data_IF_695108459603
#
_entry.id   IF_695108459603
#
_cell.length_a   1.000
_cell.length_b   1.000
_cell.length_c   1.000
_cell.angle_alpha   90.00
_cell.angle_beta   90.00
_cell.angle_gamma   90.00
#
_symmetry.space_group_name_H-M   'P 1'
#
loop_
_entity.id
_entity.type
_entity.pdbx_description
1 polymer ?
#
# COMPACT_ATOMS: atom_id res chain seq x y z
N UNK A 1 21.06 -10.18 27.57
CA UNK A 1 19.43 -10.32 26.47
C UNK A 1 19.61 -8.98 27.27
N UNK A 2 18.66 -8.16 26.27
CA UNK A 2 17.81 -6.83 25.40
C UNK A 2 16.69 -7.28 25.91
N UNK A 3 16.23 -6.24 26.87
CA UNK A 3 14.92 -6.11 27.98
C UNK A 3 13.98 -5.57 26.25
N UNK A 4 13.13 -6.86 26.16
CA UNK A 4 12.38 -6.20 24.81
C UNK A 4 11.40 -5.22 25.72
N UNK A 5 10.73 -3.97 25.71
CA UNK A 5 9.82 -3.21 26.29
C UNK A 5 8.74 -3.76 26.33
N UNK A 6 8.18 -3.98 27.61
CA UNK A 6 6.20 -4.05 27.32
C UNK A 6 5.65 -3.63 26.48
N UNK A 7 5.73 -2.34 26.15
CA UNK A 7 5.09 -1.55 25.03
C UNK A 7 5.36 -1.10 24.00
N UNK A 8 5.55 -0.71 22.93
CA UNK A 8 6.07 -0.19 21.91
C UNK A 8 4.94 0.41 20.61
N UNK A 9 5.20 0.81 19.64
CA UNK A 9 4.69 1.53 18.52
C UNK A 9 5.51 1.12 17.14
N UNK A 10 4.65 1.32 16.26
CA UNK A 10 4.85 1.04 15.35
C UNK A 10 3.99 1.99 14.28
N UNK A 11 3.87 2.54 13.02
CA UNK A 11 3.21 3.25 11.83
C UNK A 11 2.79 2.98 10.80
N UNK A 12 2.27 3.12 10.28
CA UNK A 12 1.59 2.43 8.50
C UNK A 12 1.00 3.70 8.19
N UNK A 13 1.98 3.93 7.09
CA UNK A 13 1.35 4.88 6.24
C UNK A 13 0.87 4.50 4.69
N UNK A 14 0.37 5.13 3.80
CA UNK A 14 0.21 4.30 2.63
C UNK A 14 -0.21 5.38 1.47
N UNK A 15 -0.21 5.30 0.13
CA UNK A 15 -0.73 6.60 -0.45
C UNK A 15 -0.48 7.65 -0.59
N UNK A 16 0.80 8.37 0.04
CA UNK A 16 1.64 9.49 0.12
C UNK A 16 1.33 10.42 -0.85
N UNK A 17 1.94 10.04 -2.06
CA UNK A 17 1.58 10.51 -3.61
C UNK A 17 2.52 11.72 -3.69
N UNK A 18 3.54 11.80 -2.84
CA UNK A 18 4.50 13.27 -3.37
C UNK A 18 4.85 12.95 -4.53
N UNK A 19 4.35 14.41 -5.23
CA UNK A 19 4.94 14.86 -6.47
C UNK A 19 4.96 16.38 -6.61
N UNK A 20 5.11 16.70 -8.20
CA UNK A 20 5.85 18.00 -8.66
C UNK A 20 4.41 18.53 -9.61
N UNK A 21 4.74 19.60 -9.31
CA UNK A 21 3.45 20.52 -10.78
C UNK A 21 3.13 19.44 -12.08
N UNK A 22 3.87 19.27 -12.47
CA UNK A 22 3.89 17.97 -13.57
C UNK A 22 3.57 16.55 -13.54
N UNK A 23 3.01 16.62 -12.53
CA UNK A 23 2.36 14.94 -11.63
C UNK A 23 0.57 15.12 -12.80
N UNK A 24 0.58 13.73 -12.65
CA UNK A 24 -1.16 13.47 -13.39
C UNK A 24 -1.75 13.79 -11.68
N UNK A 25 -2.87 15.07 -12.51
CA UNK A 25 -3.87 15.26 -11.61
C UNK A 25 -3.19 15.71 -9.85
N UNK A 26 -2.12 16.04 -10.48
CA UNK A 26 -1.50 16.50 -8.66
C UNK A 26 -1.72 17.84 -8.35
N UNK A 27 -1.94 17.73 -6.79
CA UNK A 27 -2.24 19.35 -6.14
C UNK A 27 -1.63 19.59 -5.01
N UNK A 28 -0.19 20.75 -5.52
CA UNK A 28 0.52 20.87 -4.22
C UNK A 28 0.33 20.51 -2.52
N UNK A 29 -1.61 20.71 -2.55
CA UNK A 29 -2.22 20.56 -1.16
C UNK A 29 -1.60 19.37 -0.79
N UNK A 30 -1.34 17.95 -1.13
CA UNK A 30 -0.67 16.91 -1.15
C UNK A 30 0.33 16.54 -0.23
N UNK A 31 1.66 17.17 -0.87
CA UNK A 31 2.55 17.41 -0.24
C UNK A 31 3.12 17.83 1.13
N UNK A 32 1.51 18.97 1.41
CA UNK A 32 1.29 19.78 2.88
C UNK A 32 0.96 18.89 3.54
N UNK A 33 -0.11 17.95 2.97
CA UNK A 33 -0.44 17.28 3.80
C UNK A 33 0.22 16.52 4.32
N UNK A 34 1.55 15.57 3.69
CA UNK A 34 2.54 15.12 4.34
C UNK A 34 3.22 15.81 5.33
N UNK A 35 3.50 16.58 5.33
CA UNK A 35 4.08 17.39 6.53
C UNK A 35 3.48 17.48 7.44
N UNK A 36 2.29 17.79 7.92
CA UNK A 36 1.06 17.58 8.47
C UNK A 36 1.43 15.81 9.18
N UNK A 37 0.82 15.04 8.85
CA UNK A 37 1.59 13.61 8.85
C UNK A 37 2.96 13.11 9.81
N UNK A 38 3.72 13.37 8.86
CA UNK A 38 5.16 13.57 9.40
C UNK A 38 5.22 14.66 10.99
N UNK A 39 5.01 15.61 10.90
CA UNK A 39 4.56 16.05 12.33
C UNK A 39 4.02 15.40 13.49
N UNK A 40 3.14 14.14 13.19
CA UNK A 40 2.42 13.72 14.00
C UNK A 40 2.85 12.87 14.41
N UNK A 41 3.57 11.72 13.16
CA UNK A 41 4.49 11.08 13.31
C UNK A 41 5.63 11.05 14.66
N UNK A 42 6.18 11.64 14.22
CA UNK A 42 7.34 12.43 14.87
C UNK A 42 6.86 12.77 16.42
N UNK A 43 5.94 13.42 16.87
CA UNK A 43 4.84 13.57 17.82
C UNK A 43 5.09 12.11 19.04
N UNK A 44 4.41 11.05 17.94
CA UNK A 44 3.67 9.52 18.02
C UNK A 44 5.53 9.02 18.77
N UNK A 45 6.25 9.39 18.11
CA UNK A 45 7.93 8.79 17.96
C UNK A 45 7.77 7.42 18.22
N UNK A 46 7.15 6.52 17.22
CA UNK A 46 7.16 4.69 16.68
C UNK A 46 8.85 5.03 16.39
N UNK A 47 8.76 3.34 16.77
CA UNK A 47 9.76 2.77 16.66
C UNK A 47 10.43 2.37 15.30
N UNK A 48 9.17 2.05 14.38
CA UNK A 48 9.01 1.38 13.03
C UNK A 48 8.07 2.49 12.19
N UNK A 49 8.31 2.83 10.93
CA UNK A 49 6.67 2.96 10.10
C UNK A 49 6.99 1.91 8.73
N UNK A 50 5.96 1.54 8.87
CA UNK A 50 5.56 0.74 7.77
C UNK A 50 4.78 2.17 6.17
N UNK A 51 5.40 1.44 5.13
CA UNK A 51 4.93 2.27 4.19
C UNK A 51 4.36 1.64 3.07
N UNK A 52 2.81 1.51 2.88
CA UNK A 52 1.88 0.69 2.07
C UNK A 52 2.19 1.20 0.65
N UNK A 53 3.18 1.59 0.14
CA UNK A 53 3.21 1.87 -1.70
C UNK A 53 2.24 3.18 -1.89
N UNK A 54 2.50 3.39 -3.21
CA UNK A 54 2.30 4.62 -3.85
C UNK A 54 2.63 5.97 -3.48
N UNK A 55 4.24 5.77 -3.29
CA UNK A 55 4.78 6.91 -2.58
C UNK A 55 4.77 7.78 -3.75
N UNK A 56 5.41 8.12 -4.79
CA UNK A 56 5.45 8.72 -5.52
C UNK A 56 3.85 8.84 -6.51
N UNK A 57 3.65 10.19 -6.78
CA UNK A 57 2.47 10.57 -7.40
C UNK A 57 2.39 9.57 -9.14
N UNK A 58 3.13 9.78 -9.48
CA UNK A 58 4.22 9.48 -10.74
C UNK A 58 5.03 8.49 -11.05
N UNK A 59 5.50 7.90 -9.95
CA UNK A 59 6.97 6.65 -10.35
C UNK A 59 7.08 5.83 -10.95
N UNK A 60 5.69 5.35 -11.97
CA UNK A 60 6.01 4.15 -12.55
C UNK A 60 6.46 5.46 -14.48
N UNK A 61 5.96 6.48 -14.37
CA UNK A 61 6.24 7.14 -15.24
C UNK A 61 7.58 8.33 -15.25
N UNK A 62 7.48 9.20 -13.98
CA UNK A 62 8.39 9.78 -13.55
C UNK A 62 9.43 9.00 -12.18
N UNK A 63 10.37 8.05 -12.87
CA UNK A 63 11.14 7.68 -11.42
C UNK A 63 11.97 8.67 -10.67
N UNK A 64 12.04 9.91 -11.41
CA UNK A 64 12.93 10.70 -10.59
C UNK A 64 12.03 11.31 -8.90
N UNK A 65 10.79 10.88 -8.91
CA UNK A 65 10.14 11.60 -7.75
C UNK A 65 10.33 10.70 -6.36
N UNK A 66 10.85 9.49 -7.07
CA UNK A 66 11.13 8.87 -5.92
C UNK A 66 12.78 9.87 -4.90
N UNK A 67 13.02 10.30 -5.33
CA UNK A 67 14.24 10.72 -4.53
C UNK A 67 13.50 11.74 -3.65
N UNK A 68 12.49 12.59 -4.04
CA UNK A 68 11.40 13.69 -2.96
C UNK A 68 10.74 12.69 -2.05
N UNK A 69 10.10 11.45 -2.12
CA UNK A 69 9.46 10.90 -1.52
C UNK A 69 10.29 10.31 -0.49
N UNK A 70 11.50 9.86 -0.76
CA UNK A 70 12.39 9.54 0.25
C UNK A 70 13.00 10.42 1.05
N UNK A 71 13.20 11.58 0.79
CA UNK A 71 14.04 12.20 1.43
C UNK A 71 12.91 12.98 2.13
N UNK A 72 11.88 13.16 2.09
CA UNK A 72 10.48 13.39 2.96
C UNK A 72 10.02 12.45 4.37
N UNK A 73 10.08 11.27 3.53
CA UNK A 73 10.17 10.08 4.72
C UNK A 73 11.28 9.98 5.39
N UNK A 74 12.52 9.96 4.75
CA UNK A 74 13.96 9.92 6.35
C UNK A 74 13.85 11.28 6.93
N UNK A 75 13.23 12.48 6.39
CA UNK A 75 13.00 13.41 7.49
C UNK A 75 12.01 13.12 8.45
N UNK A 76 11.51 12.69 9.13
CA UNK A 76 10.54 11.79 9.70
C UNK A 76 11.17 11.10 10.48
N UNK A 77 12.54 10.60 10.63
CA UNK A 77 14.06 10.22 11.52
C UNK A 77 13.30 9.07 12.29
N UNK A 78 12.23 8.64 11.51
CA UNK A 78 11.75 6.86 11.77
C UNK A 78 12.22 5.94 10.83
N UNK A 79 12.82 4.58 11.39
CA UNK A 79 13.24 3.84 10.67
C UNK A 79 11.64 3.32 9.80
N UNK A 80 11.96 2.79 8.37
CA UNK A 80 10.68 3.16 7.52
C UNK A 80 10.99 1.26 6.79
N UNK A 81 9.85 1.02 6.39
CA UNK A 81 10.07 -0.44 5.30
C UNK A 81 8.90 -0.14 4.68
N UNK A 82 9.00 0.01 3.32
CA UNK A 82 7.90 0.38 1.94
C UNK A 82 7.67 -1.09 1.10
N UNK A 83 6.82 -1.26 0.78
CA UNK A 83 6.19 -2.11 -0.62
C UNK A 83 5.89 -0.78 -1.68
N UNK A 84 5.75 -1.14 -2.95
CA UNK A 84 5.98 -0.64 -4.12
C UNK A 84 3.86 -0.23 -4.49
N UNK A 85 3.43 0.77 -4.92
CA UNK A 85 1.99 0.99 -5.13
C UNK A 85 1.88 0.57 -6.60
N UNK A 86 0.86 0.96 -7.33
CA UNK A 86 0.63 0.59 -8.52
C UNK A 86 0.31 2.13 -9.36
N UNK A 87 0.38 3.70 -8.96
CA UNK A 87 1.47 4.93 -9.01
C UNK A 87 3.03 4.70 -9.01
N UNK A 88 3.57 3.73 -8.58
CA UNK A 88 4.92 3.15 -8.40
C UNK A 88 5.78 2.20 -9.37
N UNK A 89 4.45 1.56 -9.96
CA UNK A 89 5.31 0.54 -10.86
C UNK A 89 4.67 0.24 -11.80
N UNK A 90 2.64 0.37 -11.90
CA UNK A 90 1.86 0.06 -13.15
C UNK A 90 1.01 -1.10 -11.88
N UNK A 91 -0.45 -0.75 -12.74
CA UNK A 91 -1.62 -1.43 -12.27
C UNK A 91 -1.41 -2.84 -11.68
N UNK A 92 -2.48 -3.96 -11.54
CA UNK A 92 -2.79 -5.20 -11.89
C UNK A 92 -2.50 -5.64 -13.33
N UNK A 93 -1.97 -6.53 -13.83
CA UNK A 93 -2.49 -6.95 -15.40
C UNK A 93 -3.87 -7.28 -16.04
N UNK A 94 -4.32 -6.35 -16.84
CA UNK A 94 -5.39 -6.86 -17.75
C UNK A 94 -4.43 -6.89 -19.29
N UNK A 95 -5.37 -7.81 -20.05
CA UNK A 95 -5.47 -7.70 -21.20
C UNK A 95 -6.31 -6.78 -22.32
N UNK A 96 -6.62 -5.94 -21.66
CA UNK A 96 -7.76 -4.65 -22.27
C UNK A 96 -7.18 -3.98 -22.90
N UNK A 97 -7.57 -3.25 -23.67
CA UNK A 97 -7.35 -1.77 -23.91
C UNK A 97 -8.77 -0.85 -23.35
N UNK A 98 -7.98 -0.09 -23.33
CA UNK A 98 -9.06 0.82 -21.69
C UNK A 98 -10.53 0.98 -22.67
N UNK A 99 -11.27 0.78 -22.30
CA UNK A 99 -12.77 0.47 -22.68
C UNK A 99 -13.75 1.83 -21.89
N UNK A 100 -12.96 1.79 -20.75
CA UNK A 100 -14.00 3.28 -19.73
C UNK A 100 -13.15 4.13 -19.49
N UNK A 101 -12.04 3.40 -18.56
CA UNK A 101 -11.01 4.53 -17.37
C UNK A 101 -9.44 4.06 -18.31
N UNK A 102 -9.01 4.89 -18.01
CA UNK A 102 -7.22 4.52 -18.61
C UNK A 102 -6.70 3.45 -17.97
N UNK A 103 -7.35 3.39 -16.84
CA UNK A 103 -6.59 2.69 -15.36
C UNK A 103 -6.79 0.84 -15.56
N UNK A 104 -7.59 0.68 -16.54
CA UNK A 104 -7.84 -1.08 -17.30
C UNK A 104 -7.30 -1.04 -18.40
N UNK A 105 -6.02 -0.36 -19.37
CA UNK A 105 -5.38 -0.47 -20.51
C UNK A 105 -4.09 -1.26 -20.07
N UNK A 106 -3.72 -1.97 -20.86
CA UNK A 106 -2.30 -3.21 -21.05
C UNK A 106 -1.16 -1.62 -20.78
N UNK A 107 -1.64 -0.14 -21.26
CA UNK A 107 -0.34 -0.12 -21.18
C UNK A 107 0.06 1.12 -19.49
N UNK A 108 -1.05 0.17 -18.65
CA UNK A 108 -0.76 0.78 -17.34
C UNK A 108 -0.32 -0.33 -16.88
N UNK A 109 -0.34 -1.66 -17.45
CA UNK A 109 0.13 -2.90 -16.50
C UNK A 109 1.70 -2.46 -15.48
N UNK A 110 1.59 -3.11 -14.34
CA UNK A 110 2.46 -3.59 -13.58
C UNK A 110 3.99 -4.86 -14.69
N UNK A 111 5.19 -4.11 -14.95
CA UNK A 111 5.61 -4.97 -15.98
C UNK A 111 7.08 -4.94 -15.16
N UNK A 112 8.06 -5.94 -14.79
CA UNK A 112 9.40 -6.24 -14.71
C UNK A 112 10.32 -4.96 -14.31
N UNK A 113 10.54 -4.05 -15.27
CA UNK A 113 11.34 -2.98 -15.70
C UNK A 113 11.10 -2.27 -14.35
N UNK A 114 9.49 -1.80 -14.27
CA UNK A 114 8.89 -0.70 -13.32
C UNK A 114 9.49 -1.58 -12.32
N UNK A 115 8.92 -2.99 -11.77
CA UNK A 115 9.31 -3.40 -10.57
C UNK A 115 10.88 -3.31 -10.05
N UNK A 116 11.71 -3.23 -11.05
CA UNK A 116 12.97 -3.72 -11.26
C UNK A 116 13.90 -1.75 -10.82
N UNK A 117 13.11 -0.88 -11.36
CA UNK A 117 13.30 0.36 -10.85
C UNK A 117 12.81 1.14 -9.74
N UNK A 118 11.83 0.47 -8.99
CA UNK A 118 11.31 0.83 -7.71
C UNK A 118 12.27 -0.05 -6.85
N UNK A 119 12.79 -1.27 -6.92
CA UNK A 119 14.43 -1.73 -6.31
C UNK A 119 15.38 -1.23 -6.51
N UNK A 120 15.59 -0.65 -7.37
CA UNK A 120 16.88 0.27 -8.02
C UNK A 120 16.91 1.57 -6.76
N UNK A 121 15.89 2.05 -7.07
CA UNK A 121 15.36 3.93 -6.68
C UNK A 121 15.46 3.67 -5.00
N UNK A 122 14.45 3.04 -4.63
CA UNK A 122 13.73 2.43 -3.45
C UNK A 122 14.15 1.93 -2.31
N UNK A 123 14.07 0.25 -2.79
CA UNK A 123 14.37 -0.93 -1.78
C UNK A 123 13.82 -2.13 -2.61
N UNK A 124 14.16 -3.03 -1.98
CA UNK A 124 13.90 -4.41 -2.06
C UNK A 124 12.62 -4.71 -1.47
N UNK A 125 11.48 -5.58 -2.46
CA UNK A 125 10.63 -6.55 -2.03
C UNK A 125 11.13 -7.66 -2.80
N UNK A 126 10.06 -8.64 -2.18
CA UNK A 126 9.59 -9.10 -0.73
C UNK A 126 10.86 -8.97 0.16
N UNK A 127 10.37 -8.66 1.80
CA UNK A 127 10.96 -8.41 2.53
C UNK A 127 10.80 -9.18 3.92
N UNK A 128 11.22 -10.12 5.42
CA UNK A 128 10.75 -10.05 5.84
C UNK A 128 11.88 -9.65 6.77
N UNK A 129 11.64 -9.35 8.33
CA UNK A 129 12.61 -9.07 9.45
C UNK A 129 11.97 -9.46 10.38
N UNK A 130 12.42 -9.63 11.77
CA UNK A 130 12.05 -9.60 13.20
C UNK A 130 12.28 -8.42 14.13
N UNK A 131 11.32 -7.24 14.19
CA UNK A 131 11.75 -6.45 15.51
C UNK A 131 10.84 -6.88 16.69
N UNK A 132 11.81 -6.35 17.72
CA UNK A 132 11.73 -7.39 19.21
C UNK A 132 10.85 -9.01 18.78
N UNK A 133 9.70 -9.17 19.30
CA UNK A 133 9.00 -10.29 19.02
C UNK A 133 8.48 -10.60 17.69
N UNK A 134 8.12 -9.51 17.25
CA UNK A 134 7.09 -9.53 15.86
C UNK A 134 7.66 -9.15 14.85
N UNK A 135 7.11 -10.48 13.48
CA UNK A 135 7.64 -10.38 12.10
C UNK A 135 7.28 -9.35 11.65
N UNK A 136 7.32 -8.63 10.77
CA UNK A 136 7.22 -8.33 9.77
C UNK A 136 7.23 -8.65 8.23
N UNK A 137 6.81 -8.58 7.17
CA UNK A 137 6.63 -8.75 5.89
C UNK A 137 6.14 -7.98 4.72
N UNK A 138 6.70 -7.79 3.92
CA UNK A 138 5.53 -7.27 3.06
C UNK A 138 6.04 -7.61 1.97
N UNK A 139 5.37 -7.43 1.00
CA UNK A 139 5.41 -7.85 -0.54
C UNK A 139 4.23 -7.11 -0.82
N UNK A 140 4.47 -7.17 -2.40
CA UNK A 140 3.31 -6.77 -3.61
C UNK A 140 2.36 -7.70 -4.21
N UNK A 141 1.55 -7.62 -3.63
CA UNK A 141 0.48 -9.19 -3.91
C UNK A 141 -0.23 -8.78 -5.12
N UNK A 142 -0.30 -7.87 -6.26
CA UNK A 142 -0.86 -7.73 -7.56
C UNK A 142 0.10 -8.53 -8.78
N UNK A 143 1.23 -8.60 -8.14
CA UNK A 143 1.95 -9.34 -9.32
C UNK A 143 1.58 -11.29 -9.01
N UNK A 144 0.88 -11.57 -7.75
CA UNK A 144 0.67 -13.00 -7.42
C UNK A 144 -0.02 -13.60 -9.04
N UNK A 145 1.01 -14.39 -9.64
CA UNK A 145 0.28 -15.28 -10.76
C UNK A 145 0.55 -14.82 -12.07
N UNK A 146 1.07 -13.18 -11.92
CA UNK A 146 1.35 -12.37 -12.96
C UNK A 146 2.63 -12.94 -14.00
N UNK A 147 3.17 -13.76 -14.33
CA UNK A 147 4.14 -14.60 -15.04
C UNK A 147 5.52 -13.84 -15.41
N UNK A 148 5.63 -12.58 -14.49
CA UNK A 148 6.72 -12.07 -14.32
C UNK A 148 7.56 -12.34 -13.56
N UNK A 149 9.45 -12.24 -13.30
CA UNK A 149 10.31 -12.73 -12.61
C UNK A 149 10.07 -12.56 -11.24
N UNK A 150 9.62 -11.11 -10.87
CA UNK A 150 9.19 -11.20 -9.36
C UNK A 150 8.33 -11.72 -8.76
N UNK A 151 6.92 -12.18 -9.74
CA UNK A 151 5.94 -13.03 -8.89
C UNK A 151 7.09 -14.24 -8.67
N UNK A 152 7.71 -14.88 -9.41
CA UNK A 152 8.38 -16.23 -9.00
C UNK A 152 9.15 -16.11 -7.68
N UNK A 153 9.54 -14.89 -7.49
CA UNK A 153 10.49 -14.42 -6.07
C UNK A 153 8.90 -14.30 -5.38
N UNK A 154 8.67 -13.60 -5.63
CA UNK A 154 7.29 -13.45 -4.51
C UNK A 154 6.64 -14.72 -4.06
N UNK A 155 6.41 -16.11 -4.64
CA UNK A 155 6.40 -17.27 -4.46
C UNK A 155 7.25 -17.97 -3.92
N UNK A 156 8.92 -17.60 -4.08
CA UNK A 156 9.67 -18.29 -3.35
C UNK A 156 9.79 -17.37 -1.92
N UNK A 157 9.08 -16.41 -1.70
CA UNK A 157 9.04 -15.86 -0.65
C UNK A 157 8.26 -16.27 -0.09
N UNK A 158 6.93 -16.17 -0.38
CA UNK A 158 5.63 -16.80 0.40
C UNK A 158 6.13 -18.24 1.02
N UNK A 159 6.49 -19.07 0.26
CA UNK A 159 7.29 -20.51 0.44
C UNK A 159 7.97 -20.65 1.75
N UNK A 160 8.83 -19.57 1.63
CA UNK A 160 9.96 -19.54 2.82
C UNK A 160 9.77 -18.99 4.43
N UNK A 161 8.43 -17.75 4.28
CA UNK A 161 8.12 -17.52 5.49
C UNK A 161 7.09 -18.33 6.08
N UNK A 162 6.46 -19.29 5.46
CA UNK A 162 5.73 -20.40 6.02
C UNK A 162 6.29 -21.37 6.35
N UNK A 163 8.51 -21.55 6.60
CA UNK A 163 8.63 -22.55 7.01
C UNK A 163 9.49 -21.26 8.16
N UNK A 164 9.54 -20.60 8.16
CA UNK A 164 10.29 -19.73 9.74
C UNK A 164 9.50 -20.27 10.88
N UNK A 165 10.31 -20.12 11.93
CA UNK A 165 9.57 -20.34 13.34
C UNK A 165 8.47 -19.02 13.54
N UNK A 166 7.29 -19.37 14.59
CA UNK A 166 6.27 -19.17 14.55
C UNK A 166 7.01 -17.65 15.29
N UNK A 167 6.44 -16.43 15.33
CA UNK A 167 6.68 -15.09 15.89
C UNK A 167 5.83 -15.05 16.84
N UNK A 168 5.38 -13.93 17.85
CA UNK A 168 4.33 -13.80 18.70
C UNK A 168 3.04 -13.43 17.70
N UNK A 169 3.36 -12.23 17.10
CA UNK A 169 2.96 -11.89 15.85
C UNK A 169 3.29 -11.97 14.42
N UNK A 170 2.30 -11.80 13.54
CA UNK A 170 3.28 -11.80 12.31
C UNK A 170 2.21 -10.44 11.93
N UNK A 171 2.51 -9.23 11.01
CA UNK A 171 2.55 -8.58 10.20
C UNK A 171 2.60 -8.19 9.16
N UNK A 172 1.55 -9.22 7.95
CA UNK A 172 1.94 -8.15 6.19
C UNK A 172 1.87 -7.14 5.88
N UNK A 173 2.45 -6.64 5.06
CA UNK A 173 2.37 -5.56 4.35
C UNK A 173 2.01 -5.33 2.98
N UNK A 174 0.67 -5.56 2.40
CA UNK A 174 0.25 -5.27 1.39
C UNK A 174 -0.30 -4.26 0.51
N UNK A 175 -0.27 -3.56 -0.80
CA UNK A 175 -0.22 -2.34 -0.99
C UNK A 175 -2.24 -2.32 -1.62
N UNK A 176 -2.39 -3.23 -2.07
CA UNK A 176 -4.08 -3.09 -2.65
C UNK A 176 -4.74 -4.43 -1.20
N UNK A 177 -6.15 -4.22 -0.85
CA UNK A 177 -6.88 -4.80 0.08
C UNK A 177 -6.91 -6.08 -0.69
N UNK A 178 -6.69 -7.17 -0.03
CA UNK A 178 -7.08 -8.71 -0.31
C UNK A 178 -8.64 -8.95 -0.84
N UNK A 179 -9.61 -8.07 -0.65
CA UNK A 179 -10.68 -8.50 -0.66
C UNK A 179 -11.65 -6.80 -0.28
N UNK A 180 -12.63 -6.75 -1.02
CA UNK A 180 -13.68 -5.39 -0.99
C UNK A 180 -14.48 -6.04 0.65
N UNK A 181 -15.76 -6.63 0.14
CA UNK A 181 -16.55 -6.59 0.43
C UNK A 181 -16.50 -8.26 1.57
N UNK A 182 -15.66 -9.13 0.93
CA UNK A 182 -15.25 -10.08 1.58
C UNK A 182 -14.36 -10.92 1.10
N UNK A 183 -14.07 -12.36 2.35
CA UNK A 183 -12.46 -12.86 1.73
C UNK A 183 -12.90 -14.15 0.93
N UNK A 184 -14.27 -14.12 0.32
CA UNK A 184 -15.06 -15.04 -0.65
C UNK A 184 -15.82 -14.50 -1.80
N UNK A 185 -15.27 -13.08 -1.83
CA UNK A 185 -16.19 -12.39 -3.08
C UNK A 185 -15.62 -13.06 -4.35
N UNK A 186 -16.61 -13.11 -5.28
CA UNK A 186 -16.17 -14.04 -6.58
C UNK A 186 -15.73 -13.00 -7.26
N UNK A 187 -15.62 -13.34 -8.49
CA UNK A 187 -14.60 -12.52 -9.78
C UNK A 187 -15.74 -11.07 -9.85
N UNK A 188 -15.08 -10.09 -10.24
CA UNK A 188 -15.72 -8.82 -10.37
C UNK A 188 -15.98 -8.84 -12.07
N UNK A 189 -16.79 -8.26 -12.46
CA UNK A 189 -16.96 -7.85 -13.82
C UNK A 189 -16.33 -6.70 -14.78
N UNK A 190 -15.60 -6.62 -15.02
CA UNK A 190 -14.75 -5.19 -15.47
C UNK A 190 -15.67 -4.92 -16.10
N UNK A 191 -16.39 -5.36 -17.05
CA UNK A 191 -16.95 -4.59 -18.24
C UNK A 191 -18.50 -3.57 -17.57
N UNK A 192 -18.90 -4.31 -16.15
CA UNK A 192 -19.83 -3.79 -15.36
C UNK A 192 -19.34 -2.75 -15.10
N UNK A 193 -19.91 -1.63 -14.95
CA UNK A 193 -19.80 0.01 -14.36
C UNK A 193 -19.65 -0.32 -12.69
N UNK A 194 -20.79 -0.78 -12.52
CA UNK A 194 -20.70 -0.81 -10.81
C UNK A 194 -19.55 -1.49 -9.96
N UNK A 195 -19.72 -3.06 -10.66
CA UNK A 195 -18.43 -3.92 -10.13
C UNK A 195 -16.39 -3.70 -10.94
N UNK A 196 -16.98 -2.86 -11.11
CA UNK A 196 -15.19 -2.20 -12.18
C UNK A 196 -14.30 -1.63 -11.01
N UNK A 197 -15.10 -0.44 -10.51
CA UNK A 197 -14.15 -0.24 -9.09
C UNK A 197 -13.92 -1.24 -8.33
N UNK A 198 -14.84 -2.37 -7.90
CA UNK A 198 -14.43 -3.24 -7.03
C UNK A 198 -13.89 -4.30 -7.38
N UNK A 199 -13.56 -4.45 -8.64
CA UNK A 199 -12.37 -5.10 -9.18
C UNK A 199 -11.14 -4.24 -8.82
N UNK A 200 -11.04 -2.98 -9.40
CA UNK A 200 -9.47 -2.23 -9.49
C UNK A 200 -9.42 -2.42 -7.93
N UNK A 201 -10.05 -2.29 -7.14
CA UNK A 201 -9.55 -2.20 -6.00
C UNK A 201 -9.06 -3.51 -5.00
N UNK A 202 -9.53 -4.59 -5.72
CA UNK A 202 -9.26 -5.86 -4.81
C UNK A 202 -7.97 -6.83 -5.51
N UNK A 203 -7.83 -7.84 -4.57
CA UNK A 203 -6.94 -8.89 -5.95
C UNK A 203 -8.01 -9.86 -5.78
N UNK A 204 -8.00 -10.22 -7.46
CA UNK A 204 -8.97 -11.25 -7.96
C UNK A 204 -8.92 -12.33 -7.15
N UNK A 205 -9.80 -13.41 -7.02
CA UNK A 205 -9.99 -13.99 -6.32
C UNK A 205 -9.00 -15.79 -6.26
N UNK A 206 -8.58 -16.23 -7.51
CA UNK A 206 -7.91 -16.96 -7.16
C UNK A 206 -5.95 -17.12 -6.91
N UNK A 207 -5.50 -15.76 -7.16
CA UNK A 207 -4.07 -15.13 -6.38
C UNK A 207 -4.79 -14.82 -4.93
N UNK A 208 -6.14 -14.23 -4.58
CA UNK A 208 -5.90 -13.96 -3.04
C UNK A 208 -6.37 -14.89 -2.70
N UNK A 209 -6.87 -16.29 -2.68
CA UNK A 209 -6.86 -17.86 -2.30
C UNK A 209 -5.73 -18.11 -1.55
N UNK A 210 -5.05 -18.00 -2.52
CA UNK A 210 -3.52 -18.60 -2.66
C UNK A 210 -2.53 -17.89 -2.08
N UNK A 211 -2.67 -16.43 -1.23
CA UNK A 211 -2.02 -15.20 -0.97
C UNK A 211 -2.46 -15.75 0.49
N UNK A 212 -3.76 -15.90 0.97
CA UNK A 212 -4.62 -15.92 2.42
C UNK A 212 -3.86 -17.35 2.75
N UNK A 213 -3.67 -18.37 2.00
CA UNK A 213 -3.55 -19.67 2.81
C UNK A 213 -1.71 -19.69 2.75
N UNK A 214 -0.96 -18.83 1.90
CA UNK A 214 0.22 -19.00 2.37
C UNK A 214 0.29 -17.70 3.67
N UNK A 215 -0.04 -16.84 3.80
CA UNK A 215 -0.31 -15.95 4.78
C UNK A 215 -1.13 -17.10 6.76
N UNK A 216 -1.93 -17.62 6.26
CA UNK A 216 -1.94 -18.42 7.21
C UNK A 216 -0.83 -19.62 8.20
N UNK A 217 -0.45 -20.33 7.11
CA UNK A 217 0.61 -21.19 6.76
C UNK A 217 2.02 -20.17 7.33
N UNK A 218 1.97 -19.20 6.99
CA UNK A 218 3.15 -18.41 8.02
C UNK A 218 2.94 -17.64 8.97
N UNK A 219 1.62 -17.82 9.73
CA UNK A 219 0.91 -17.62 11.17
C UNK A 219 0.73 -15.83 10.84
N UNK A 220 0.28 -15.41 9.88
CA UNK A 220 -0.09 -13.70 9.92
C UNK A 220 -0.95 -13.31 10.47
N UNK A 221 -1.15 -12.79 11.07
CA UNK A 221 -2.01 -12.08 12.43
C UNK A 221 -2.83 -10.85 11.73
N UNK A 222 -2.37 -9.77 11.10
CA UNK A 222 -2.75 -8.81 11.00
C UNK A 222 -2.07 -8.55 9.11
N UNK A 223 -3.03 -7.96 8.78
CA UNK A 223 -2.69 -7.91 7.14
C UNK A 223 -3.12 -6.28 6.98
N UNK A 224 -1.85 -5.58 6.86
CA UNK A 224 -2.43 -3.74 6.12
C UNK A 224 -2.30 -3.69 4.75
N UNK A 225 -3.09 -2.92 4.20
CA UNK A 225 -3.28 -2.47 3.39
C UNK A 225 -3.81 -0.87 2.63
N UNK A 226 -3.27 -0.19 1.40
CA UNK A 226 -3.75 0.98 0.68
C UNK A 226 -4.43 0.73 0.20
N UNK A 227 -4.41 1.30 -1.36
CA UNK A 227 -4.44 1.62 -2.58
C UNK A 227 -5.92 2.57 -2.75
N UNK A 228 -6.89 1.48 -1.67
CA UNK A 228 -8.72 2.48 -1.49
C UNK A 228 -8.84 4.02 -1.21
N UNK A 229 -7.64 4.65 -0.46
CA UNK A 229 -7.87 6.01 -0.07
C UNK A 229 -8.93 6.14 1.01
N UNK A 230 -9.40 5.45 1.59
CA UNK A 230 -10.55 5.29 2.78
C UNK A 230 -10.29 4.58 3.86
N UNK A 231 -10.52 5.26 5.04
CA UNK A 231 -11.12 5.05 6.33
C UNK A 231 -11.36 4.05 5.97
N UNK A 232 -11.40 2.73 6.57
CA UNK A 232 -12.07 1.87 6.66
C UNK A 232 -12.03 0.70 8.04
N UNK A 233 -13.19 0.40 8.97
CA UNK A 233 -12.87 -0.30 9.85
C UNK A 233 -11.91 -1.84 9.86
N UNK A 234 -11.48 -2.18 10.70
CA UNK A 234 -10.62 -3.39 10.73
C UNK A 234 -11.24 -4.89 10.64
N UNK A 235 -11.08 -5.52 10.00
CA UNK A 235 -12.24 -6.78 10.36
C UNK A 235 -11.22 -8.01 10.34
N UNK A 236 -11.70 -8.74 11.34
CA UNK A 236 -11.12 -9.85 11.57
C UNK A 236 -11.47 -11.37 10.83
N UNK A 237 -11.03 -11.94 10.23
CA UNK A 237 -11.61 -13.24 9.37
C UNK A 237 -10.42 -14.52 9.84
N UNK A 238 -10.83 -15.69 10.12
CA UNK A 238 -10.09 -16.77 10.38
C UNK A 238 -8.81 -16.62 10.82
N UNK A 239 -8.51 -15.46 12.20
CA UNK A 239 -7.70 -15.35 13.20
C UNK A 239 -6.54 -13.75 12.38
N UNK A 240 -7.35 -13.85 11.33
CA UNK A 240 -6.23 -12.17 10.43
C UNK A 240 -7.05 -11.37 10.73
N UNK A 241 -6.26 -10.48 11.04
CA UNK A 241 -7.49 -9.12 11.21
C UNK A 241 -6.41 -8.16 10.10
N UNK A 242 -7.12 -7.81 9.02
CA UNK A 242 -7.10 -6.90 7.82
C UNK A 242 -7.53 -5.39 8.07
N UNK A 243 -6.79 -4.34 8.28
CA UNK A 243 -6.72 -3.01 8.31
C UNK A 243 -6.67 -2.46 6.65
N UNK A 244 -7.27 -1.37 6.79
CA UNK A 244 -7.42 -1.06 5.64
C UNK A 244 -6.85 0.74 6.38
N UNK A 245 -6.04 0.87 4.92
CA UNK A 245 -5.22 2.67 5.43
C UNK A 245 -5.43 3.57 4.58
N UNK A 246 -5.86 4.77 5.00
CA UNK A 246 -6.61 5.84 4.71
C UNK A 246 -5.24 6.43 3.46
N UNK A 247 -4.76 7.00 2.76
CA UNK A 247 -4.35 8.39 2.82
C UNK A 247 -4.13 9.01 3.19
N UNK A 248 -2.61 10.00 3.20
CA UNK A 248 -2.67 11.13 3.68
C UNK A 248 -2.45 12.57 2.65
N UNK A 249 -2.84 11.66 1.72
CA UNK A 249 -2.77 12.58 -0.67
C UNK A 249 -3.95 13.38 -0.09
N UNK A 250 -5.17 12.22 -0.48
CA UNK A 250 -5.89 12.70 -0.85
C UNK A 250 -7.23 11.72 -0.94
N UNK A 251 -8.73 11.53 -0.68
CA UNK A 251 -9.23 10.82 -0.59
C UNK A 251 -9.83 10.44 -1.73
N UNK A 252 -10.20 9.14 -2.35
CA UNK A 252 -11.14 8.41 -3.26
C UNK A 252 -12.50 7.45 -3.12
N UNK A 253 -13.36 7.96 -3.82
CA UNK A 253 -14.55 7.32 -3.32
C UNK A 253 -14.78 6.87 -2.29
N UNK A 254 -15.02 7.55 -1.59
CA UNK A 254 -15.59 7.08 -0.02
C UNK A 254 -16.89 6.23 0.13
N UNK A 255 -17.88 7.15 -1.10
CA UNK A 255 -19.65 6.80 -1.33
C UNK A 255 -19.32 5.43 -1.78
N UNK A 256 -18.13 5.01 -2.17
CA UNK A 256 -18.15 3.40 -2.81
C UNK A 256 -17.79 2.25 -1.50
N UNK A 257 -17.64 2.66 -0.53
CA UNK A 257 -17.22 2.27 0.83
C UNK A 257 -18.38 2.48 1.61
N UNK A 258 -19.48 2.09 2.44
CA UNK A 258 -20.36 2.16 3.21
C UNK A 258 -19.76 2.04 4.16
N UNK A 259 -18.73 1.23 4.95
CA UNK A 259 -18.56 1.03 6.16
C UNK A 259 -17.00 2.45 6.67
N UNK A 260 -16.74 2.71 5.69
CA UNK A 260 -15.55 3.76 5.51
C UNK A 260 -15.83 5.42 5.39
N UNK A 261 -14.67 6.41 5.29
CA UNK A 261 -14.85 7.77 5.39
C UNK A 261 -14.09 7.87 4.73
N UNK A 262 -14.36 9.34 3.80
CA UNK A 262 -12.81 10.13 2.96
C UNK A 262 -11.87 11.22 3.98
N UNK A 263 -11.98 10.40 5.18
CA UNK A 263 -11.10 11.11 6.43
C UNK A 263 -9.58 11.12 6.18
N UNK A 264 -8.80 11.70 5.48
CA UNK A 264 -7.07 11.43 5.60
C UNK A 264 -6.44 11.40 6.86
N UNK A 265 -5.55 10.53 6.93
CA UNK A 265 -4.98 10.23 8.01
C UNK A 265 -3.91 8.79 7.98
N UNK A 266 -3.44 8.21 9.10
CA UNK A 266 -2.26 7.01 9.21
C UNK A 266 -3.32 6.29 10.46
N UNK A 267 -2.13 5.50 10.49
CA UNK A 267 -3.15 4.55 11.41
C UNK A 267 -1.21 4.03 12.61
N UNK A 268 -1.49 3.61 13.89
CA UNK A 268 -0.75 3.82 14.47
C UNK A 268 -1.12 2.55 15.30
N UNK A 269 -0.14 1.56 16.08
CA UNK A 269 -0.54 0.21 16.53
C UNK A 269 0.63 -0.41 17.49
N UNK A 270 -0.35 0.01 18.89
CA UNK A 270 0.35 -0.66 20.15
C UNK A 270 0.56 -1.47 20.12
N UNK A 271 1.72 -2.57 20.16
CA UNK A 271 2.07 -3.54 20.56
C UNK A 271 2.80 -3.81 21.80
N UNK A 272 2.05 -5.03 22.45
CA UNK A 272 2.05 -5.38 24.06
C UNK A 272 1.98 -6.92 23.75
N UNK A 273 2.65 -7.52 25.07
CA UNK A 273 2.94 -8.98 24.98
C UNK A 273 1.53 -9.87 24.58
N UNK A 274 0.03 -9.02 25.05
CA UNK A 274 -0.91 -9.84 24.79
C UNK A 274 -1.98 -9.25 23.24
N UNK A 275 -1.17 -8.11 22.59
CA UNK A 275 -2.38 -7.80 21.61
C UNK A 275 -1.50 -6.51 21.06
N UNK A 276 -1.70 -6.60 19.21
CA UNK A 276 -1.61 -5.25 18.42
C UNK A 276 -2.97 -4.35 18.31
N UNK A 277 -3.11 -3.31 19.37
CA UNK A 277 -3.76 -2.29 19.04
C UNK A 277 -3.81 -1.50 18.32
N UNK A 278 -4.72 -1.42 17.55
CA UNK A 278 -4.75 -0.23 16.41
C UNK A 278 -5.23 1.07 16.49
N UNK A 279 -5.13 2.51 16.25
CA UNK A 279 -5.44 3.77 16.35
C UNK A 279 -5.45 4.65 15.19
N UNK A 280 -6.53 4.88 14.46
CA UNK A 280 -6.60 5.67 13.76
C UNK A 280 -6.50 7.41 13.90
N UNK A 281 -5.01 8.32 13.21
CA UNK A 281 -4.66 9.28 13.55
C UNK A 281 -5.35 10.16 12.42
N UNK A 282 -6.41 11.21 12.42
CA UNK A 282 -6.83 12.04 11.39
C UNK A 282 -5.98 13.13 11.06
N UNK A 283 -5.58 13.77 9.96
CA UNK A 283 -4.66 14.50 9.67
C UNK A 283 -5.23 16.22 10.56
N UNK A 284 -4.41 16.68 11.24
CA UNK A 284 -5.11 18.15 12.20
C UNK A 284 -5.37 18.96 11.53
N UNK A 285 -4.60 18.84 9.99
CA UNK A 285 -4.64 20.12 9.41
C UNK A 285 -4.49 19.41 7.38
N UNK A 286 -5.77 19.58 6.82
CA UNK A 286 -5.68 19.32 5.89
C UNK A 286 -6.00 20.60 5.14
N UNK A 287 -4.95 20.55 4.04
CA UNK A 287 -4.99 21.85 2.67
C UNK A 287 -6.05 22.18 1.92
N UNK A 288 -6.11 23.33 2.31
CA UNK A 288 -7.80 23.41 0.79
C UNK A 288 -7.15 24.04 -0.02
N UNK A 289 -5.87 23.63 -0.54
CA UNK A 289 -5.20 24.19 -2.09
C UNK A 289 -5.46 23.71 -2.72
N UNK A 290 -6.06 23.97 -3.85
CA UNK A 290 -6.60 23.03 -5.20
C UNK A 290 -6.17 23.20 -6.42
N UNK A 291 -4.94 24.19 -6.46
CA UNK A 291 -4.67 24.92 -7.48
C UNK A 291 -3.02 23.88 -7.95
N UNK A 292 -2.86 23.88 -9.26
CA UNK A 292 -2.04 23.12 -9.55
C UNK A 292 -2.52 21.95 -10.27
N UNK A 293 -2.04 21.69 -11.41
CA UNK A 293 -2.61 20.24 -12.36
C UNK A 293 -1.81 19.80 -13.30
N UNK A 294 -1.06 19.06 -13.58
CA UNK A 294 -0.03 18.01 -14.24
C UNK A 294 -1.05 17.45 -15.65
N UNK A 295 -0.75 16.74 -16.51
CA UNK A 295 -1.87 15.84 -17.52
C UNK A 295 -2.96 15.38 -16.89
N UNK A 296 -3.94 15.36 -17.86
CA UNK A 296 -5.17 15.38 -17.17
C UNK A 296 -5.69 13.49 -17.12
N UNK A 297 -4.95 13.17 -18.16
CA UNK A 297 -4.74 11.19 -17.91
C UNK A 297 -4.27 10.36 -17.07
N UNK A 298 -4.66 9.15 -17.11
CA UNK A 298 -3.37 8.36 -16.22
C UNK A 298 -2.51 8.46 -16.68
N UNK A 299 -1.32 8.42 -16.55
CA UNK A 299 0.04 8.25 -16.74
C UNK A 299 0.57 6.96 -17.05
N UNK A 300 1.02 6.53 -18.56
CA UNK A 300 1.25 5.74 -19.34
C UNK A 300 2.86 5.64 -19.79
N UNK A 301 3.39 4.73 -19.75
CA UNK A 301 4.66 5.07 -19.44
C UNK A 301 5.65 4.77 -20.91
N UNK A 302 4.78 4.67 -22.23
CA UNK A 302 5.14 4.83 -23.40
C UNK A 302 5.06 6.63 -24.08
N UNK A 303 3.91 6.66 -22.76
CA UNK A 303 3.64 8.11 -23.34
C UNK A 303 4.16 9.35 -23.34
N UNK A 304 5.21 8.96 -22.19
CA UNK A 304 5.48 10.17 -22.06
C UNK A 304 7.40 9.91 -22.09
N UNK A 305 8.00 9.23 -22.73
CA UNK A 305 8.98 8.56 -23.48
C UNK A 305 9.14 9.81 -24.70
N UNK A 306 8.19 10.63 -25.28
CA UNK A 306 8.77 11.40 -26.24
C UNK A 306 8.67 13.20 -25.82
#
# INVERSE_FOLDING_TARGET
MIQVPDTWKFVHVTDIHIGSPESYRFQPGWNNQWSTAAKQIQAIAPELMLVGGDLARDGNTEPQQFEHSIQVLNAVGVPWHVIPGNMDTGNKITDRSSLRTDRDDIACNVTEELLQTFKDKVGAFPWSFIHHDVRFSGCYEIIKDAGLPSAIELDRFLAEIGQLPPSHFHVMLNHYPLFIDGINEDQYDITDPEEYMSWYFGVDPEPRKRLIEAYQKAGVTHVLSGHIHCRRPPITIDGITFCFGASTAMPQFGDHWPDGDDTLGFQTFTVTPEAIDFEFHPLTEVSTRTDGWGPGGHPKPEARAK
#
